data_IF_813508905859
#
_entry.id   IF_813508905859
#
_cell.length_a   1.000
_cell.length_b   1.000
_cell.length_c   1.000
_cell.angle_alpha   90.00
_cell.angle_beta   90.00
_cell.angle_gamma   90.00
#
_symmetry.space_group_name_H-M   'P 1'
#
loop_
_entity.id
_entity.type
_entity.pdbx_description
1 polymer ?
#
# COMPACT_ATOMS: atom_id res chain seq x y z
N UNK A 1 82.02 -44.82 -8.89
CA UNK A 1 80.87 -44.68 -7.90
C UNK A 1 80.27 -43.45 -8.01
N UNK A 2 78.85 -43.21 -8.75
CA UNK A 2 78.72 -42.04 -9.01
C UNK A 2 76.95 -41.67 -7.84
N UNK A 3 77.31 -40.70 -6.94
CA UNK A 3 75.76 -40.36 -6.37
C UNK A 3 75.44 -39.74 -6.56
N UNK A 4 74.21 -39.09 -7.81
CA UNK A 4 73.62 -37.68 -8.28
C UNK A 4 72.73 -37.19 -7.34
N UNK A 5 73.30 -35.88 -6.82
CA UNK A 5 72.39 -34.89 -6.17
C UNK A 5 71.20 -34.89 -6.69
N UNK A 6 70.10 -34.98 -6.49
CA UNK A 6 68.71 -34.24 -7.27
C UNK A 6 68.15 -32.86 -6.39
N UNK A 7 67.74 -31.98 -7.55
CA UNK A 7 67.86 -30.67 -6.98
C UNK A 7 66.39 -30.99 -6.45
N UNK A 8 66.11 -29.90 -5.11
CA UNK A 8 64.67 -29.81 -4.59
C UNK A 8 64.04 -28.65 -4.48
N UNK A 9 64.27 -27.80 -5.71
CA UNK A 9 64.20 -26.17 -6.02
C UNK A 9 62.81 -26.51 -6.68
N UNK A 10 62.06 -27.40 -7.45
CA UNK A 10 61.34 -27.11 -8.49
C UNK A 10 59.73 -27.24 -7.84
N UNK A 11 59.37 -27.47 -6.62
CA UNK A 11 58.42 -27.71 -6.34
C UNK A 11 57.26 -26.47 -5.88
N UNK A 12 58.86 -25.60 -5.36
CA UNK A 12 57.88 -24.23 -4.88
C UNK A 12 57.20 -23.38 -5.82
N UNK A 13 57.69 -23.01 -6.88
CA UNK A 13 56.91 -22.02 -7.78
C UNK A 13 55.73 -22.74 -8.21
N UNK A 14 55.07 -24.07 -8.53
CA UNK A 14 53.73 -24.05 -8.63
C UNK A 14 53.05 -23.52 -8.10
N UNK A 15 52.83 -23.35 -6.42
CA UNK A 15 51.35 -23.50 -5.38
C UNK A 15 51.19 -21.68 -5.62
N UNK A 16 52.34 -20.72 -6.43
CA UNK A 16 51.38 -19.41 -6.28
C UNK A 16 50.89 -19.31 -8.00
N UNK A 17 50.44 -20.18 -8.76
CA UNK A 17 49.59 -19.51 -9.50
C UNK A 17 48.57 -19.74 -9.80
N UNK A 18 47.57 -20.17 -8.58
CA UNK A 18 46.12 -20.96 -8.72
C UNK A 18 45.50 -19.98 -6.96
N UNK A 19 45.75 -18.87 -7.09
CA UNK A 19 45.34 -18.40 -5.90
C UNK A 19 44.50 -16.61 -6.06
N UNK A 20 44.11 -16.80 -7.58
CA UNK A 20 43.60 -15.72 -7.43
C UNK A 20 42.05 -15.87 -8.40
N UNK A 21 41.56 -16.40 -7.70
CA UNK A 21 39.82 -16.39 -7.31
C UNK A 21 39.77 -15.11 -7.08
N UNK A 22 39.33 -14.43 -7.79
CA UNK A 22 38.82 -12.96 -7.67
C UNK A 22 37.16 -13.37 -7.20
N UNK A 23 36.78 -13.03 -6.17
CA UNK A 23 35.13 -13.26 -5.76
C UNK A 23 34.67 -12.37 -6.40
N UNK A 24 34.28 -12.58 -7.47
CA UNK A 24 32.64 -11.30 -8.03
C UNK A 24 31.99 -11.06 -6.97
N UNK A 25 31.96 -10.29 -6.22
CA UNK A 25 30.72 -9.99 -4.96
C UNK A 25 29.18 -9.56 -5.85
N UNK A 26 29.29 -11.11 -6.26
CA UNK A 26 27.48 -11.17 -6.67
C UNK A 26 26.57 -9.96 -6.07
N UNK A 27 26.49 -9.41 -6.74
CA UNK A 27 25.37 -8.47 -5.77
C UNK A 27 24.02 -9.47 -5.24
N UNK A 28 23.61 -8.91 -3.93
CA UNK A 28 22.93 -9.39 -3.61
C UNK A 28 21.86 -9.07 -3.94
N UNK A 29 21.42 -10.92 -4.13
CA UNK A 29 19.75 -11.48 -4.62
C UNK A 29 18.96 -10.51 -4.15
N UNK A 30 18.39 -9.39 -4.62
CA UNK A 30 17.03 -8.61 -4.25
C UNK A 30 15.77 -9.15 -4.34
N UNK A 31 15.37 -9.92 -3.19
CA UNK A 31 14.17 -10.35 -3.66
C UNK A 31 12.58 -9.66 -3.86
N UNK A 32 12.79 -9.59 -5.23
CA UNK A 32 11.20 -8.29 -6.31
C UNK A 32 10.45 -9.55 -5.46
N UNK A 33 9.52 -8.69 -4.78
CA UNK A 33 8.21 -9.52 -4.25
C UNK A 33 7.21 -9.11 -6.01
N UNK A 34 7.74 -8.12 -6.36
CA UNK A 34 6.88 -7.81 -7.85
C UNK A 34 7.28 -6.68 -8.34
N UNK A 35 7.08 -6.35 -9.77
CA UNK A 35 7.37 -5.28 -10.60
C UNK A 35 6.01 -4.85 -11.48
N UNK A 36 6.46 -4.11 -12.49
CA UNK A 36 5.68 -3.62 -13.58
C UNK A 36 5.15 -5.02 -14.63
N UNK A 37 6.23 -5.98 -15.19
CA UNK A 37 5.91 -6.60 -16.05
C UNK A 37 4.57 -7.74 -15.21
N UNK A 38 4.96 -8.04 -13.92
CA UNK A 38 3.74 -9.04 -12.87
C UNK A 38 2.41 -8.50 -12.94
N UNK A 39 2.73 -6.77 -12.68
CA UNK A 39 1.21 -6.10 -12.93
C UNK A 39 0.36 -6.23 -14.10
N UNK A 40 0.90 -6.25 -15.09
CA UNK A 40 0.52 -6.25 -16.74
C UNK A 40 0.11 -7.51 -16.60
N UNK A 41 0.83 -8.67 -16.58
CA UNK A 41 0.52 -9.89 -16.85
C UNK A 41 -0.83 -10.22 -15.72
N UNK A 42 -1.09 -9.70 -14.88
CA UNK A 42 -2.32 -10.24 -13.52
C UNK A 42 -3.34 -9.09 -14.30
N UNK A 43 -2.95 -7.96 -14.70
CA UNK A 43 -4.01 -7.07 -15.43
C UNK A 43 -4.65 -7.47 -17.09
N UNK A 44 -3.86 -8.16 -17.23
CA UNK A 44 -4.28 -8.77 -18.88
C UNK A 44 -5.87 -9.58 -19.02
N UNK A 45 -6.13 -10.31 -17.94
CA UNK A 45 -7.57 -10.85 -17.27
C UNK A 45 -8.40 -10.16 -16.82
N UNK A 46 -8.38 -8.64 -17.09
CA UNK A 46 -9.51 -8.07 -16.31
C UNK A 46 -10.34 -7.16 -17.57
N UNK A 47 -11.63 -7.19 -17.65
CA UNK A 47 -12.24 -5.81 -18.47
C UNK A 47 -11.19 -4.87 -18.70
N UNK A 48 -11.19 -4.48 -20.18
CA UNK A 48 -10.28 -2.86 -20.66
C UNK A 48 -10.58 -1.59 -20.20
N UNK A 49 -11.91 -1.66 -19.05
CA UNK A 49 -12.20 -0.58 -18.46
C UNK A 49 -12.07 -0.34 -17.26
N UNK A 50 -11.26 1.17 -17.16
CA UNK A 50 -10.99 1.28 -15.95
C UNK A 50 -12.12 1.54 -14.58
N UNK A 51 -12.34 1.13 -13.45
CA UNK A 51 -13.16 0.57 -12.66
C UNK A 51 -13.77 2.47 -12.03
N UNK A 52 -14.98 3.26 -12.31
CA UNK A 52 -15.04 4.31 -11.73
C UNK A 52 -15.73 4.33 -10.67
N UNK A 53 -15.15 4.66 -9.25
CA UNK A 53 -14.97 4.97 -8.18
C UNK A 53 -16.32 5.40 -7.41
N UNK A 54 -17.01 5.26 -6.72
CA UNK A 54 -18.02 6.32 -5.93
C UNK A 54 -18.50 5.88 -4.76
N UNK A 55 -19.01 7.17 -4.07
CA UNK A 55 -19.69 6.71 -2.65
C UNK A 55 -21.02 7.33 -2.10
N UNK A 56 -21.88 6.99 -1.44
CA UNK A 56 -23.35 7.20 -1.49
C UNK A 56 -23.10 8.53 -0.31
N UNK A 57 -23.88 9.21 -0.35
CA UNK A 57 -23.93 10.65 0.64
C UNK A 57 -25.11 10.62 0.90
N UNK A 58 -25.90 10.35 1.45
CA UNK A 58 -27.25 10.09 1.56
C UNK A 58 -27.68 9.98 0.53
N UNK A 59 -28.83 10.58 -0.05
CA UNK A 59 -29.28 10.18 -1.52
C UNK A 59 -28.23 10.63 -2.62
N UNK A 60 -27.36 11.43 -2.93
CA UNK A 60 -26.15 12.12 -3.41
C UNK A 60 -24.96 10.88 -3.31
N UNK A 61 -25.13 10.22 -4.86
CA UNK A 61 -23.97 9.53 -5.49
C UNK A 61 -22.92 11.08 -5.78
N UNK A 62 -21.85 10.75 -5.08
CA UNK A 62 -20.47 11.44 -5.25
C UNK A 62 -19.51 10.00 -6.18
N UNK A 63 -19.11 10.64 -7.30
CA UNK A 63 -18.44 10.30 -8.26
C UNK A 63 -16.34 11.11 -7.90
N UNK A 64 -15.84 10.02 -7.78
CA UNK A 64 -14.48 9.93 -7.41
C UNK A 64 -13.75 9.56 -9.08
N UNK A 65 -14.12 9.11 -10.23
CA UNK A 65 -13.62 8.73 -10.78
C UNK A 65 -13.05 7.84 -11.08
N UNK A 66 -12.29 7.77 -11.93
CA UNK A 66 -10.62 6.51 -11.96
C UNK A 66 -9.91 6.47 -11.06
N UNK A 67 -9.00 5.69 -10.62
CA UNK A 67 -7.85 5.99 -9.61
C UNK A 67 -6.85 6.60 -11.11
N UNK A 68 -5.96 7.66 -9.77
CA UNK A 68 -4.96 8.38 -10.52
C UNK A 68 -3.34 7.18 -10.56
N UNK A 69 -2.90 7.33 -11.25
CA UNK A 69 -1.79 6.43 -11.59
C UNK A 69 -0.65 6.52 -11.43
N UNK A 70 0.12 7.51 -10.96
CA UNK A 70 1.16 7.85 -10.26
C UNK A 70 1.36 7.54 -9.08
N UNK A 71 0.45 7.73 -8.21
CA UNK A 71 0.53 7.99 -6.50
C UNK A 71 -0.59 6.64 -6.09
N UNK A 72 -0.61 6.22 -4.86
CA UNK A 72 -1.20 5.15 -3.99
C UNK A 72 -0.79 5.77 -2.61
N UNK A 73 -1.88 5.51 -1.35
CA UNK A 73 -1.55 5.92 -0.44
C UNK A 73 -1.35 4.69 0.27
N UNK A 74 -0.53 4.19 1.69
CA UNK A 74 -0.61 3.24 2.57
C UNK A 74 -0.45 3.86 3.70
N UNK A 75 -0.64 3.08 4.47
CA UNK A 75 -0.36 3.31 6.03
C UNK A 75 0.80 2.24 6.27
N UNK A 76 1.45 2.18 6.98
CA UNK A 76 2.47 0.76 7.02
C UNK A 76 1.78 0.45 8.65
N UNK A 77 2.14 -0.75 9.17
CA UNK A 77 2.06 -1.51 10.52
C UNK A 77 2.66 -0.89 11.66
N UNK A 78 2.43 -0.82 12.50
CA UNK A 78 2.62 -0.46 13.96
C UNK A 78 3.91 -1.07 14.20
N UNK A 79 4.63 0.49 14.69
CA UNK A 79 6.13 -0.05 15.28
C UNK A 79 7.29 -0.10 14.24
N UNK A 80 6.81 -0.09 12.89
CA UNK A 80 7.83 -0.19 11.94
C UNK A 80 9.03 1.48 11.89
N UNK A 81 10.43 1.30 11.89
CA UNK A 81 11.27 2.32 11.68
C UNK A 81 10.77 2.75 10.02
N UNK A 82 11.60 4.01 10.10
CA UNK A 82 11.74 4.47 8.21
C UNK A 82 12.54 3.44 7.35
N UNK A 83 13.76 2.72 7.94
CA UNK A 83 14.30 2.18 7.35
C UNK A 83 13.65 0.72 7.12
N UNK A 84 12.70 0.27 8.04
CA UNK A 84 11.83 -0.79 7.75
C UNK A 84 10.81 -0.63 6.54
N UNK A 85 10.21 0.69 6.73
CA UNK A 85 9.29 0.75 5.79
C UNK A 85 10.05 1.05 4.49
N UNK A 86 11.27 1.58 4.42
CA UNK A 86 12.29 1.55 3.04
C UNK A 86 12.30 0.34 2.15
N UNK A 87 12.68 -0.89 3.26
CA UNK A 87 12.86 -1.48 3.39
C UNK A 87 11.92 -2.67 3.02
N UNK A 88 10.54 -2.69 2.84
CA UNK A 88 9.51 -3.11 2.87
C UNK A 88 9.17 -2.59 1.00
N UNK A 89 9.04 -1.36 1.05
CA UNK A 89 8.84 -0.48 -0.41
C UNK A 89 10.67 -1.20 -1.53
N UNK A 90 11.11 -1.03 -1.32
CA UNK A 90 12.33 -1.74 -2.26
C UNK A 90 12.12 -3.11 -2.88
N UNK A 91 11.73 -4.19 -2.47
CA UNK A 91 10.80 -4.88 -2.31
C UNK A 91 10.05 -4.89 -3.98
N UNK A 92 9.50 -3.87 -3.99
CA UNK A 92 8.13 -3.47 -5.36
C UNK A 92 8.98 -2.72 -6.42
N UNK A 93 9.23 -3.20 -7.50
CA UNK A 93 9.89 -2.61 -8.45
C UNK A 93 8.80 -1.87 -9.39
N UNK A 94 7.75 -1.49 -9.06
CA UNK A 94 7.18 -1.00 -9.54
C UNK A 94 6.23 0.91 -8.21
N UNK A 95 7.41 0.44 -7.53
CA UNK A 95 7.55 2.23 -6.24
C UNK A 95 8.54 2.62 -6.54
N UNK A 96 8.51 3.69 -6.95
CA UNK A 96 9.74 4.74 -6.82
C UNK A 96 10.14 5.21 -5.93
N UNK A 97 9.49 5.67 -4.95
CA UNK A 97 9.63 6.59 -3.84
C UNK A 97 8.58 6.66 -3.07
N UNK A 98 8.78 7.54 -1.74
CA UNK A 98 7.78 7.98 -0.49
C UNK A 98 7.92 9.41 -1.17
N UNK A 99 6.54 9.98 -2.17
CA UNK A 99 6.31 11.16 -2.43
C UNK A 99 5.78 12.20 -1.16
N UNK A 100 5.21 12.02 -0.33
CA UNK A 100 5.42 12.58 1.23
C UNK A 100 4.52 11.86 2.19
N UNK A 101 4.41 12.68 3.49
CA UNK A 101 3.24 12.01 4.48
C UNK A 101 2.34 12.74 4.69
N UNK A 102 0.78 12.87 5.27
CA UNK A 102 0.07 13.01 5.69
C UNK A 102 0.06 12.85 7.10
N UNK A 103 0.24 13.70 7.70
CA UNK A 103 -0.03 13.84 9.30
C UNK A 103 -1.87 13.97 10.17
N UNK A 104 -2.19 14.21 8.73
CA UNK A 104 -3.90 14.39 9.88
C UNK A 104 -4.59 13.25 10.53
N UNK A 105 -4.16 11.67 10.13
CA UNK A 105 -5.03 10.89 9.82
C UNK A 105 -4.15 9.33 10.33
N UNK A 106 -3.19 9.12 11.39
CA UNK A 106 -2.28 8.51 11.41
C UNK A 106 -0.94 8.90 10.36
N UNK A 107 0.07 8.14 10.75
CA UNK A 107 1.09 8.12 9.51
C UNK A 107 0.74 7.62 8.10
N UNK A 108 -0.07 7.95 7.28
CA UNK A 108 -0.27 7.73 6.16
C UNK A 108 0.97 8.25 4.87
N UNK A 109 1.03 7.74 4.59
CA UNK A 109 2.08 8.29 3.18
C UNK A 109 1.75 7.62 1.39
N UNK A 110 1.90 8.76 0.91
CA UNK A 110 2.05 8.56 -0.27
C UNK A 110 3.29 7.90 -1.10
N UNK A 111 2.88 6.88 -1.95
CA UNK A 111 4.22 6.09 -2.58
C UNK A 111 4.03 7.04 -4.21
N UNK A 112 5.24 6.87 -4.70
CA UNK A 112 5.17 7.36 -6.24
C UNK A 112 5.37 6.10 -6.85
N UNK A 113 4.45 5.82 -7.78
CA UNK A 113 4.32 4.71 -9.12
C UNK A 113 5.46 4.86 -9.97
N UNK A 114 5.93 3.92 -10.21
CA UNK A 114 6.71 4.07 -12.11
C UNK A 114 5.76 4.61 -12.78
N UNK A 115 5.77 5.74 -14.40
CA UNK A 115 5.32 6.00 -14.93
C UNK A 115 4.91 4.82 -15.86
N UNK A 116 3.36 4.83 -16.78
CA UNK A 116 3.02 4.46 -17.75
C UNK A 116 2.32 2.83 -16.82
N UNK A 117 2.22 3.11 -15.91
CA UNK A 117 0.95 2.26 -15.36
C UNK A 117 -0.59 3.01 -15.74
N UNK A 118 -1.37 1.33 -16.32
CA UNK A 118 -2.54 1.60 -16.10
C UNK A 118 -3.21 1.55 -15.13
N UNK A 119 -5.13 2.11 -14.82
CA UNK A 119 -5.63 1.89 -13.87
C UNK A 119 -5.65 0.62 -13.26
N UNK A 120 -5.90 -0.69 -14.39
CA UNK A 120 -5.76 -1.94 -13.65
C UNK A 120 -4.34 -2.24 -12.96
N UNK A 121 -3.51 -2.11 -13.68
CA UNK A 121 -2.07 -2.53 -12.98
C UNK A 121 -1.82 -1.51 -11.22
N UNK A 122 -2.48 -0.51 -11.48
CA UNK A 122 -2.50 0.29 -10.24
C UNK A 122 -3.88 -0.29 -9.00
N UNK A 123 -4.71 -0.91 -9.43
CA UNK A 123 -5.57 -1.44 -8.44
C UNK A 123 -4.51 -2.73 -8.17
N UNK A 124 -4.42 -3.51 -8.77
CA UNK A 124 -3.61 -4.67 -8.64
C UNK A 124 -2.19 -4.38 -8.00
N UNK A 125 -1.83 -3.45 -8.26
CA UNK A 125 -0.66 -2.76 -7.25
C UNK A 125 -1.02 -2.36 -5.71
N UNK A 126 -2.18 -1.90 -5.72
CA UNK A 126 -2.75 -1.43 -4.41
C UNK A 126 -3.15 -2.98 -3.55
N UNK A 127 -3.87 -3.67 -4.14
CA UNK A 127 -3.82 -5.27 -3.90
C UNK A 127 -2.48 -6.31 -3.36
N UNK A 128 -1.65 -5.99 -4.82
CA UNK A 128 -0.35 -6.74 -4.00
C UNK A 128 0.07 -6.16 -2.37
N UNK A 129 0.34 -4.91 -2.21
CA UNK A 129 0.37 -3.84 -1.48
C UNK A 129 0.07 -4.14 -0.54
N UNK A 130 -1.67 -4.28 -0.19
CA UNK A 130 -2.43 -4.90 0.93
C UNK A 130 -2.14 -6.30 1.45
N UNK A 131 -1.58 -7.32 0.63
CA UNK A 131 -1.53 -8.14 0.98
C UNK A 131 0.10 -8.55 1.84
N UNK A 132 0.77 -7.45 1.88
CA UNK A 132 2.00 -6.98 2.43
C UNK A 132 2.14 -7.34 4.07
N UNK A 133 2.79 -8.02 4.77
CA UNK A 133 2.47 -7.81 6.62
C UNK A 133 2.88 -6.71 7.34
N UNK A 134 3.74 -5.44 6.59
CA UNK A 134 4.24 -4.75 6.77
C UNK A 134 3.40 -3.78 6.31
N UNK A 135 2.37 -3.67 5.43
CA UNK A 135 1.26 -2.81 4.68
C UNK A 135 -0.25 -2.74 5.73
N UNK A 136 -0.37 -2.11 6.27
CA UNK A 136 -1.72 -2.03 7.16
C UNK A 136 -2.57 -1.72 6.46
N UNK A 137 -2.37 -0.51 5.78
CA UNK A 137 -3.48 -0.28 4.69
C UNK A 137 -3.13 0.02 3.39
N UNK A 138 -3.73 0.12 2.42
CA UNK A 138 -3.30 0.26 0.85
C UNK A 138 -4.71 0.96 0.04
N UNK A 139 -4.70 2.52 -0.62
CA UNK A 139 -5.55 2.70 -0.95
C UNK A 139 -5.50 3.49 -2.59
N UNK A 140 -6.16 3.91 -3.15
CA UNK A 140 -5.85 4.63 -4.43
C UNK A 140 -5.75 6.30 -3.99
N UNK A 141 -5.03 6.85 -5.43
CA UNK A 141 -5.61 8.40 -5.46
C UNK A 141 -6.40 8.27 -6.21
N UNK A 142 -7.20 10.05 -6.64
CA UNK A 142 -8.34 10.24 -7.72
C UNK A 142 -7.52 11.60 -8.02
N UNK A 143 -8.04 11.61 -9.20
CA UNK A 143 -7.63 12.98 -9.88
C UNK A 143 -9.43 14.33 -9.03
N UNK A 144 -9.09 15.52 -8.62
CA UNK A 144 -9.75 16.22 -8.29
C UNK A 144 -9.93 17.88 -8.51
N UNK A 145 -10.65 18.07 -9.96
CA UNK A 145 -10.12 19.71 -10.17
C UNK A 145 -8.41 19.52 -10.52
N UNK A 146 -7.58 20.38 -9.72
CA UNK A 146 -5.88 20.44 -10.04
C UNK A 146 -5.21 19.79 -8.70
N UNK A 147 -5.95 18.79 -8.07
CA UNK A 147 -5.12 18.37 -6.91
C UNK A 147 -5.78 16.74 -6.73
N UNK A 148 -4.85 15.92 -6.03
CA UNK A 148 -5.09 14.63 -6.17
C UNK A 148 -5.38 14.10 -4.52
N UNK A 149 -6.24 13.43 -4.70
CA UNK A 149 -7.30 13.18 -3.04
C UNK A 149 -7.08 11.44 -3.28
N UNK A 150 -6.99 11.33 -2.45
CA UNK A 150 -6.68 10.06 -1.44
C UNK A 150 -7.96 9.69 -0.06
N UNK A 151 -7.79 8.21 -0.26
CA UNK A 151 -8.76 7.73 0.72
C UNK A 151 -8.29 7.41 2.05
N UNK A 152 -8.32 7.92 2.93
CA UNK A 152 -7.50 7.36 4.36
C UNK A 152 -8.25 5.79 4.85
N UNK A 153 -7.63 5.25 5.70
CA UNK A 153 -8.02 4.28 6.59
C UNK A 153 -9.39 4.42 7.62
N UNK A 154 -9.57 5.78 7.08
CA UNK A 154 -10.81 6.27 8.47
C UNK A 154 -12.12 6.47 7.84
N UNK A 155 -13.45 6.55 7.74
CA UNK A 155 -15.01 6.92 7.58
C UNK A 155 -15.38 7.75 9.02
N UNK A 156 -16.18 8.97 8.63
CA UNK A 156 -17.01 9.92 9.12
C UNK A 156 -18.81 9.03 9.21
N UNK A 157 -18.95 8.82 10.29
CA UNK A 157 -20.27 9.04 10.31
C UNK A 157 -21.41 9.41 10.90
N UNK A 158 -22.35 9.95 10.45
CA UNK A 158 -23.63 10.65 11.42
C UNK A 158 -24.44 10.30 11.74
N UNK A 159 -25.24 9.30 12.47
CA UNK A 159 -26.59 9.00 13.14
C UNK A 159 -28.00 9.71 12.82
N UNK A 160 -28.45 9.30 12.78
CA UNK A 160 -30.29 10.38 12.32
C UNK A 160 -30.29 11.08 14.01
N UNK A 161 -30.80 9.51 14.87
CA UNK A 161 -31.01 9.66 16.16
C UNK A 161 -30.21 8.77 16.83
N UNK A 162 -29.46 8.87 18.03
CA UNK A 162 -28.04 7.87 18.30
C UNK A 162 -27.92 7.53 19.86
N UNK A 163 -27.86 6.75 19.50
CA UNK A 163 -27.39 5.89 20.96
C UNK A 163 -26.05 5.30 20.72
N UNK A 164 -24.57 5.47 20.98
CA UNK A 164 -23.09 4.96 20.94
C UNK A 164 -23.21 3.18 20.64
N UNK A 165 -24.44 2.70 21.09
CA UNK A 165 -24.19 0.96 21.01
C UNK A 165 -25.09 0.61 19.76
N UNK A 166 -25.63 1.27 19.02
CA UNK A 166 -25.78 1.05 17.15
C UNK A 166 -24.93 0.97 16.63
N UNK A 167 -24.17 2.32 16.61
CA UNK A 167 -23.12 2.17 15.88
C UNK A 167 -21.86 1.08 15.78
N UNK A 168 -21.94 1.10 17.38
CA UNK A 168 -20.98 -0.18 17.66
C UNK A 168 -20.98 -1.68 16.95
N UNK A 169 -22.50 -1.68 17.04
CA UNK A 169 -22.70 -2.92 16.40
C UNK A 169 -22.59 -3.11 14.46
N UNK A 170 -22.67 -1.78 13.98
CA UNK A 170 -22.72 -2.02 12.61
C UNK A 170 -21.06 -1.69 12.18
N UNK A 171 -20.47 -1.28 13.23
CA UNK A 171 -18.68 -1.26 13.29
C UNK A 171 -18.46 -2.61 12.98
N UNK A 172 -19.09 -3.02 14.25
CA UNK A 172 -18.54 -4.83 14.49
C UNK A 172 -19.06 -5.47 13.45
N UNK A 173 -20.36 -5.53 12.09
CA UNK A 173 -20.81 -6.06 11.68
C UNK A 173 -19.45 -5.77 10.39
N UNK A 174 -18.69 -4.85 10.05
CA UNK A 174 -17.95 -4.29 8.86
C UNK A 174 -16.19 -4.31 9.73
N UNK A 175 -16.40 -5.33 10.78
CA UNK A 175 -14.90 -5.31 11.48
C UNK A 175 -14.29 -4.21 10.97
N UNK A 176 -14.70 -3.23 11.75
CA UNK A 176 -14.29 -1.79 11.55
C UNK A 176 -14.49 -1.36 13.42
N UNK A 177 -13.45 -0.28 13.47
CA UNK A 177 -12.93 0.36 15.24
C UNK A 177 -13.74 1.74 15.21
N UNK A 178 -15.03 1.60 16.08
CA UNK A 178 -15.08 3.34 16.79
C UNK A 178 -13.31 3.93 17.10
N UNK A 179 -13.32 4.98 16.38
CA UNK A 179 -12.43 5.81 16.94
C UNK A 179 -12.27 6.48 18.08
N UNK A 180 -13.38 7.74 17.69
CA UNK A 180 -13.86 8.82 18.18
C UNK A 180 -15.06 9.13 18.18
N UNK A 181 -15.68 9.79 19.33
CA UNK A 181 -16.58 10.82 18.76
C UNK A 181 -16.15 12.05 18.12
N UNK A 182 -16.46 13.08 17.29
CA UNK A 182 -16.25 13.66 16.43
C UNK A 182 -17.14 14.92 17.25
N UNK A 183 -18.37 14.77 17.33
CA UNK A 183 -19.83 15.55 17.53
C UNK A 183 -20.53 14.67 18.43
N UNK A 184 -21.66 14.96 18.97
CA UNK A 184 -23.32 14.56 18.82
C UNK A 184 -23.65 13.72 17.67
N UNK A 185 -23.88 12.64 18.34
CA UNK A 185 -24.07 11.41 16.50
C UNK A 185 -23.13 11.11 15.33
N UNK A 186 -21.89 11.79 15.45
CA UNK A 186 -21.21 11.70 14.72
C UNK A 186 -19.66 11.28 14.77
N UNK A 187 -19.32 9.54 14.25
CA UNK A 187 -18.00 9.20 14.56
C UNK A 187 -16.97 8.66 13.74
N UNK A 188 -16.03 8.76 13.86
CA UNK A 188 -14.84 8.12 12.86
C UNK A 188 -14.77 6.93 13.25
N UNK A 189 -14.96 6.34 12.67
CA UNK A 189 -14.16 4.84 12.34
C UNK A 189 -13.16 4.30 11.82
N UNK A 190 -12.74 3.33 11.60
CA UNK A 190 -11.49 2.98 11.53
C UNK A 190 -11.08 1.74 10.61
N UNK A 191 -10.80 1.20 9.60
CA UNK A 191 -10.67 0.16 9.02
C UNK A 191 -9.29 -0.26 8.64
N UNK A 192 -9.16 -1.63 8.81
CA UNK A 192 -7.75 -2.27 8.44
C UNK A 192 -8.02 -2.93 7.89
N UNK A 193 -6.55 -4.12 7.49
CA UNK A 193 -6.82 -5.43 6.60
C UNK A 193 -7.61 -6.44 7.20
N UNK A 194 -7.85 -6.18 8.51
CA UNK A 194 -8.94 -7.64 8.91
C UNK A 194 -10.14 -6.94 8.60
N UNK A 195 -10.68 -5.78 7.79
CA UNK A 195 -11.63 -5.18 7.59
C UNK A 195 -12.58 -6.18 6.72
N UNK A 196 -13.68 -5.56 6.14
CA UNK A 196 -14.36 -6.61 5.10
C UNK A 196 -14.29 -5.78 3.89
N UNK A 197 -13.57 -4.26 3.76
CA UNK A 197 -13.38 -3.84 3.15
C UNK A 197 -12.53 -2.58 3.34
N UNK A 198 -12.74 -1.66 2.11
CA UNK A 198 -11.56 0.04 2.68
C UNK A 198 -12.82 0.82 3.15
N UNK A 199 -11.81 1.92 4.02
CA UNK A 199 -13.25 2.86 4.34
C UNK A 199 -14.33 3.43 3.03
N UNK A 200 -14.22 3.45 2.07
CA UNK A 200 -14.78 3.78 0.78
C UNK A 200 -16.38 2.50 0.62
N UNK A 201 -15.47 1.28 0.99
CA UNK A 201 -16.76 -0.02 1.38
C UNK A 201 -17.72 0.12 2.57
N UNK A 202 -16.66 0.72 3.43
CA UNK A 202 -17.26 0.61 5.27
C UNK A 202 -18.48 2.34 4.86
N UNK A 203 -18.53 3.45 3.94
CA UNK A 203 -19.03 4.14 3.68
C UNK A 203 -20.33 4.21 3.05
N UNK A 204 -19.65 3.64 2.51
CA UNK A 204 -20.96 2.69 1.02
C UNK A 204 -21.98 1.73 2.21
N UNK A 205 -21.14 0.52 2.66
CA UNK A 205 -21.97 -0.29 3.40
C UNK A 205 -23.27 1.01 4.57
N UNK A 206 -22.41 1.39 5.35
CA UNK A 206 -23.36 2.49 6.20
C UNK A 206 -24.01 3.16 5.50
N UNK A 207 -24.04 3.92 4.47
CA UNK A 207 -24.85 4.69 3.88
C UNK A 207 -26.31 4.19 3.55
N UNK A 208 -26.45 2.97 3.80
CA UNK A 208 -27.50 1.88 3.64
C UNK A 208 -28.55 1.61 4.70
N UNK A 209 -27.59 1.87 5.76
CA UNK A 209 -28.34 1.52 7.64
C UNK A 209 -29.06 2.01 7.47
N UNK A 210 -30.35 1.44 8.20
CA UNK A 210 -31.13 2.31 9.11
C UNK A 210 -30.64 3.26 10.29
N UNK A 211 -31.14 4.10 10.10
CA UNK A 211 -30.28 5.27 11.70
C UNK A 211 -28.88 6.15 11.08
N UNK A 212 -28.73 5.92 10.09
CA UNK A 212 -27.12 6.41 9.60
C UNK A 212 -28.09 7.67 8.73
N UNK A 213 -27.21 8.75 9.18
CA UNK A 213 -28.19 9.93 8.35
C UNK A 213 -26.78 10.39 7.30
N UNK A 214 -26.01 10.44 7.46
CA UNK A 214 -24.93 10.37 6.64
C UNK A 214 -23.57 9.33 6.62
N UNK A 215 -22.79 8.73 6.01
CA UNK A 215 -21.58 8.36 6.06
C UNK A 215 -20.69 9.00 4.21
N UNK A 216 -19.36 9.05 5.00
CA UNK A 216 -18.60 9.41 3.86
C UNK A 216 -17.09 9.05 4.53
N UNK A 217 -16.09 8.18 2.99
CA UNK A 217 -14.89 8.04 3.63
C UNK A 217 -14.09 9.58 3.96
N UNK A 218 -13.19 9.25 5.14
CA UNK A 218 -12.57 10.44 5.12
C UNK A 218 -10.96 10.75 3.94
N UNK A 219 -11.41 11.74 3.20
CA UNK A 219 -10.71 11.87 2.10
C UNK A 219 -9.34 12.86 2.51
N UNK A 220 -8.51 12.81 2.53
CA UNK A 220 -6.72 13.14 2.42
C UNK A 220 -6.42 14.03 1.04
N UNK A 221 -6.35 15.59 0.94
CA UNK A 221 -5.92 16.04 0.16
C UNK A 221 -4.14 15.76 0.03
N UNK A 222 -3.68 15.63 -0.92
CA UNK A 222 -2.23 15.26 -1.22
C UNK A 222 -1.77 16.88 -1.02
N UNK A 223 -0.54 16.96 -0.40
CA UNK A 223 0.15 18.52 -1.05
C UNK A 223 0.81 18.33 -2.13
N UNK A 224 0.89 19.19 -2.66
CA UNK A 224 1.90 19.78 -3.81
C UNK A 224 3.07 19.89 -3.59
#
# INVERSE_FOLDING_TARGET
MKKITLPIFTYLFVLMAFSSCRQEEASPIRNIKAGPNLLRAQAAGSPASCTSYTYLNGEDKKVLGNVYTQQVLVSFSYGLSAEKEAEALASYSFVKGIAGQQARTGPLQSLELVEGLSCKEVEQAIKILSEDPAIAYAAPYFLKGDGIMGISDEAIITLEDGSAAAIEQLAAAFDAEVVEELSENTYLLKVDKSSKGNALDLANFMAGQEGIAHAEPNLVMAAN
#
